data_IF_339805929328
#
_entry.id   IF_339805929328
#
_cell.length_a   1.000
_cell.length_b   1.000
_cell.length_c   1.000
_cell.angle_alpha   90.00
_cell.angle_beta   90.00
_cell.angle_gamma   90.00
#
_symmetry.space_group_name_H-M   'P 1'
#
loop_
_entity.id
_entity.type
_entity.pdbx_description
1 polymer ?
#
# COMPACT_ATOMS: atom_id res chain seq x y z
N UNK A 1 -70.40 -8.69 -0.75
CA UNK A 1 -70.18 -6.56 -0.58
C UNK A 1 -68.52 -6.33 0.01
N UNK A 2 -68.08 -5.28 -0.72
CA UNK A 2 -67.14 -4.76 -0.71
C UNK A 2 -65.40 -5.13 -0.28
N UNK A 3 -65.21 -4.69 -1.05
CA UNK A 3 -63.43 -4.06 -1.33
C UNK A 3 -62.32 -4.80 -2.51
N UNK A 4 -62.30 -4.67 -3.82
CA UNK A 4 -60.93 -4.04 -4.12
C UNK A 4 -59.80 -4.26 -3.68
N UNK A 5 -58.98 -4.97 -4.56
CA UNK A 5 -58.20 -4.78 -4.91
C UNK A 5 -56.32 -5.10 -3.77
N UNK A 6 -55.34 -5.69 -3.87
CA UNK A 6 -54.51 -5.37 -4.11
C UNK A 6 -53.44 -6.65 -4.51
N UNK A 7 -52.93 -6.72 -5.40
CA UNK A 7 -51.93 -7.70 -5.59
C UNK A 7 -50.55 -6.99 -5.99
N UNK A 8 -50.24 -6.04 -5.15
CA UNK A 8 -49.30 -4.86 -5.75
C UNK A 8 -48.51 -5.08 -4.12
N UNK A 9 -48.05 -6.15 -3.36
CA UNK A 9 -47.44 -6.23 -1.95
C UNK A 9 -46.08 -7.05 -1.96
N UNK A 10 -45.43 -6.57 -2.55
CA UNK A 10 -44.13 -7.25 -2.90
C UNK A 10 -43.07 -6.19 -3.74
N UNK A 11 -43.04 -5.16 -3.99
CA UNK A 11 -42.08 -4.25 -4.38
C UNK A 11 -42.60 -3.01 -3.84
N UNK A 12 -42.04 -2.62 -2.73
CA UNK A 12 -41.59 -1.09 -2.18
C UNK A 12 -41.14 -1.77 -0.85
N UNK A 13 -39.17 -1.88 -0.49
CA UNK A 13 -38.84 -1.83 0.92
C UNK A 13 -37.48 -1.45 0.47
N UNK A 14 -36.44 -0.54 0.76
CA UNK A 14 -35.26 -0.20 0.90
C UNK A 14 -34.24 -0.34 -0.81
N UNK A 15 -34.13 0.37 -1.67
CA UNK A 15 -33.04 1.48 -0.93
C UNK A 15 -31.86 0.80 -0.08
N UNK A 16 -30.49 0.76 -0.45
CA UNK A 16 -29.42 1.39 -0.28
C UNK A 16 -28.13 0.44 -0.99
N UNK A 17 -27.52 1.32 -1.90
CA UNK A 17 -25.98 1.07 -2.25
C UNK A 17 -25.71 0.35 -3.54
N UNK A 18 -25.89 1.56 -4.24
CA UNK A 18 -24.12 1.45 -5.31
C UNK A 18 -23.15 0.68 -5.23
N UNK A 19 -22.96 -0.15 -6.16
CA UNK A 19 -21.92 1.15 -7.27
C UNK A 19 -20.10 0.16 -7.67
N UNK A 20 -20.61 -0.67 -7.99
CA UNK A 20 -19.02 -0.98 -8.60
C UNK A 20 -18.91 -2.09 -9.51
N UNK A 21 -19.08 -1.15 -10.72
CA UNK A 21 -19.09 -1.68 -12.41
C UNK A 21 -17.50 -1.19 -12.49
N UNK A 22 -16.91 -1.76 -12.80
CA UNK A 22 -15.31 -2.12 -13.50
C UNK A 22 -15.52 -1.38 -14.30
N UNK A 23 -14.43 -0.21 -14.92
CA UNK A 23 -14.76 -0.10 -16.45
C UNK A 23 -12.96 1.01 -16.39
N UNK A 24 -12.26 0.51 -16.07
CA UNK A 24 -11.05 1.52 -16.78
C UNK A 24 -10.91 2.03 -17.56
N UNK A 25 -11.13 3.22 -17.89
CA UNK A 25 -10.78 3.72 -19.57
C UNK A 25 -10.55 5.34 -19.62
N UNK A 26 -9.13 5.19 -19.99
CA UNK A 26 -8.28 6.54 -19.76
C UNK A 26 -8.78 7.95 -19.22
N UNK A 27 -7.41 8.32 -18.58
CA UNK A 27 -6.99 9.65 -18.50
C UNK A 27 -6.37 10.07 -19.38
N UNK A 28 -7.45 11.08 -19.91
CA UNK A 28 -6.71 12.40 -21.00
C UNK A 28 -7.45 13.63 -20.39
N UNK A 29 -7.41 14.18 -19.43
CA UNK A 29 -7.75 15.88 -19.15
C UNK A 29 -6.49 16.53 -18.67
N UNK A 30 -5.89 17.53 -20.02
CA UNK A 30 -5.41 18.72 -19.91
C UNK A 30 -5.93 19.80 -19.05
N UNK A 31 -5.81 20.34 -17.84
CA UNK A 31 -5.91 21.41 -16.98
C UNK A 31 -5.14 22.38 -17.10
N UNK A 32 -5.21 23.42 -18.24
CA UNK A 32 -4.64 24.40 -18.04
C UNK A 32 -4.62 25.87 -16.74
N UNK A 33 -3.86 26.19 -16.29
CA UNK A 33 -3.43 27.26 -15.76
C UNK A 33 -4.62 28.36 -15.01
N UNK A 34 -4.03 27.94 -13.61
CA UNK A 34 -4.29 29.81 -13.20
C UNK A 34 -3.82 30.17 -11.83
N UNK A 35 -2.39 30.53 -11.40
CA UNK A 35 -2.16 31.99 -10.27
C UNK A 35 -1.52 31.43 -9.49
N UNK A 36 0.01 31.55 -9.44
CA UNK A 36 0.38 32.86 -8.38
C UNK A 36 0.18 32.76 -7.03
N UNK A 37 1.16 32.11 -6.35
CA UNK A 37 1.65 33.09 -5.29
C UNK A 37 3.05 32.85 -4.80
N UNK A 38 3.97 33.55 -4.88
CA UNK A 38 4.92 33.72 -4.17
C UNK A 38 4.99 35.04 -3.17
N UNK A 39 5.39 34.61 -2.01
CA UNK A 39 6.20 35.94 -1.37
C UNK A 39 7.41 35.17 -0.29
N UNK A 40 8.47 36.19 -0.62
CA UNK A 40 9.95 35.77 0.01
C UNK A 40 9.50 36.31 1.09
N UNK A 41 11.14 35.72 1.75
CA UNK A 41 11.60 35.98 2.91
C UNK A 41 10.36 35.79 4.54
N UNK A 42 11.23 35.21 5.38
CA UNK A 42 12.01 35.53 6.10
C UNK A 42 12.92 34.16 6.95
N UNK A 43 13.93 34.67 7.54
CA UNK A 43 15.22 34.01 7.42
C UNK A 43 15.08 32.92 9.61
N UNK A 44 15.72 31.95 9.68
CA UNK A 44 15.93 31.60 11.08
C UNK A 44 16.78 30.78 11.09
N UNK A 45 18.47 31.07 11.34
CA UNK A 45 19.46 30.72 12.03
C UNK A 45 18.87 29.17 12.80
N UNK A 46 19.80 28.14 12.60
CA UNK A 46 21.33 27.69 13.31
C UNK A 46 21.64 26.54 13.31
N UNK A 47 23.10 26.04 13.16
CA UNK A 47 23.57 25.36 12.83
C UNK A 47 23.77 24.15 13.60
N UNK A 48 24.02 22.64 13.46
CA UNK A 48 25.27 22.07 14.12
C UNK A 48 26.15 21.18 13.11
N UNK A 49 27.04 21.45 13.52
CA UNK A 49 28.18 20.94 12.40
C UNK A 49 28.46 19.59 13.07
N UNK A 50 28.56 18.81 12.01
CA UNK A 50 29.68 17.08 12.24
C UNK A 50 30.52 17.19 11.28
N UNK A 51 31.45 17.14 10.75
CA UNK A 51 32.56 16.10 10.05
C UNK A 51 33.83 15.96 10.67
N UNK A 52 33.83 14.54 10.16
CA UNK A 52 34.76 14.66 9.02
C UNK A 52 35.01 13.31 8.17
N UNK A 53 35.30 13.36 6.59
CA UNK A 53 35.82 12.67 5.96
C UNK A 53 34.95 11.07 4.94
N UNK A 54 34.92 11.62 4.13
CA UNK A 54 35.41 10.70 3.01
C UNK A 54 35.23 11.35 1.46
N UNK A 55 36.27 11.40 0.75
CA UNK A 55 36.58 11.79 -0.69
C UNK A 55 35.66 11.68 -1.35
N UNK A 56 35.57 13.00 -2.60
CA UNK A 56 35.39 12.36 -3.80
C UNK A 56 35.60 13.98 -4.52
N UNK A 57 36.94 14.37 -4.78
CA UNK A 57 37.33 15.35 -6.12
C UNK A 57 37.71 14.39 -6.85
N UNK A 58 36.49 15.05 -7.56
CA UNK A 58 36.19 14.85 -9.37
C UNK A 58 37.59 15.96 -10.07
N UNK A 59 38.50 15.07 -10.30
CA UNK A 59 39.56 16.03 -11.17
C UNK A 59 39.50 15.88 -12.56
N UNK A 60 38.84 16.47 -13.37
CA UNK A 60 39.30 16.50 -14.50
C UNK A 60 41.06 16.66 -14.97
N UNK A 61 41.57 15.55 -15.44
CA UNK A 61 42.98 15.26 -15.56
C UNK A 61 42.88 16.10 -17.18
N UNK A 62 43.92 16.34 -18.06
CA UNK A 62 44.39 17.09 -19.47
C UNK A 62 44.53 16.31 -19.65
N UNK A 63 44.40 16.06 -20.85
CA UNK A 63 44.85 15.21 -22.22
C UNK A 63 45.21 16.10 -23.25
N UNK A 64 46.36 16.59 -23.82
CA UNK A 64 45.79 16.73 -25.14
C UNK A 64 45.76 16.11 -26.48
N UNK A 65 44.32 16.67 -26.90
CA UNK A 65 45.04 16.15 -28.73
C UNK A 65 44.26 17.61 -29.78
N UNK A 66 45.05 17.65 -30.36
CA UNK A 66 45.78 19.09 -31.00
C UNK A 66 44.42 18.71 -32.29
N UNK A 67 43.51 19.98 -31.95
CA UNK A 67 42.88 20.06 -33.35
C UNK A 67 43.19 21.92 -33.44
N UNK A 68 43.54 21.67 -34.93
CA UNK A 68 44.55 22.79 -35.47
C UNK A 68 43.56 23.84 -36.02
N UNK A 69 43.86 25.26 -36.00
CA UNK A 69 43.06 26.45 -36.44
C UNK A 69 42.93 26.63 -37.40
N UNK A 70 41.61 26.42 -38.27
CA UNK A 70 40.85 26.85 -39.18
C UNK A 70 41.42 28.45 -39.33
N UNK A 71 41.46 28.87 -40.61
CA UNK A 71 42.65 29.87 -41.38
C UNK A 71 41.19 30.80 -41.65
N UNK A 72 41.47 31.92 -40.21
CA UNK A 72 40.66 33.43 -40.51
C UNK A 72 41.10 34.05 -42.40
N UNK A 73 39.65 34.29 -42.77
CA UNK A 73 39.46 35.00 -43.65
C UNK A 73 39.40 36.43 -43.57
N UNK A 74 40.86 36.84 -43.33
CA UNK A 74 41.63 38.18 -43.67
C UNK A 74 41.54 39.24 -45.01
N UNK A 75 39.80 40.01 -45.15
CA UNK A 75 40.21 41.06 -46.03
C UNK A 75 41.67 41.77 -46.87
N UNK A 76 42.18 41.23 -47.83
CA UNK A 76 43.27 41.81 -48.32
C UNK A 76 42.70 43.11 -49.01
N UNK A 77 42.47 44.81 -48.07
CA UNK A 77 42.27 45.95 -48.72
C UNK A 77 44.15 45.92 -49.74
N UNK A 78 43.72 46.94 -50.12
CA UNK A 78 44.67 47.76 -51.50
C UNK A 78 45.82 48.68 -50.95
N UNK A 79 46.62 48.58 -51.86
CA UNK A 79 47.99 49.58 -51.29
C UNK A 79 48.64 50.37 -52.22
N UNK A 80 48.32 51.13 -53.27
CA UNK A 80 49.32 51.76 -54.45
C UNK A 80 50.35 52.47 -53.66
N UNK A 81 52.12 52.25 -54.28
CA UNK A 81 52.53 53.48 -54.66
C UNK A 81 53.81 53.07 -54.89
N UNK A 82 54.53 53.33 -56.48
CA UNK A 82 55.71 53.88 -56.73
C UNK A 82 57.06 53.05 -56.22
N UNK A 83 57.87 52.31 -57.16
CA UNK A 83 58.39 53.75 -58.57
C UNK A 83 59.16 52.88 -59.23
N UNK A 84 59.01 54.11 -60.46
CA UNK A 84 59.82 53.77 -61.97
C UNK A 84 60.81 53.12 -62.43
N UNK A 85 61.03 52.27 -63.18
CA UNK A 85 62.15 52.48 -64.40
C UNK A 85 61.82 51.56 -65.72
N UNK A 86 61.38 52.04 -66.46
CA UNK A 86 60.70 51.95 -67.84
C UNK A 86 62.11 51.84 -68.96
N UNK A 87 62.51 50.84 -69.37
CA UNK A 87 64.32 50.59 -69.54
C UNK A 87 63.74 50.18 -71.46
N UNK A 88 63.52 51.49 -72.44
CA UNK A 88 63.33 51.67 -73.89
C UNK A 88 64.11 49.85 -74.49
N UNK A 89 63.07 50.04 -75.11
CA UNK A 89 62.89 49.25 -76.83
C UNK A 89 64.82 49.01 -77.26
N UNK A 90 64.06 47.81 -77.82
CA UNK A 90 64.88 46.97 -79.04
C UNK A 90 63.70 46.32 -79.78
N UNK A 91 63.43 46.64 -80.91
CA UNK A 91 62.66 45.95 -82.13
C UNK A 91 64.08 45.12 -82.29
N UNK A 92 63.51 43.85 -81.94
CA UNK A 92 63.64 42.23 -83.13
C UNK A 92 62.63 41.12 -83.09
N UNK A 93 62.45 40.98 -83.91
CA UNK A 93 61.55 39.79 -84.42
C UNK A 93 61.60 38.81 -84.04
N UNK A 94 61.29 38.27 -82.57
CA UNK A 94 61.03 36.65 -82.42
C UNK A 94 60.40 36.33 -81.55
N UNK A 95 60.04 37.10 -80.51
CA UNK A 95 58.58 36.86 -80.05
C UNK A 95 57.55 35.87 -80.32
N UNK A 96 57.14 35.78 -81.09
CA UNK A 96 56.29 34.96 -82.31
C UNK A 96 57.26 33.34 -82.43
N UNK A 97 58.72 33.22 -82.01
CA UNK A 97 58.82 31.61 -82.24
C UNK A 97 59.21 31.32 -80.61
N UNK A 98 59.60 32.10 -79.46
CA UNK A 98 59.91 32.24 -78.42
C UNK A 98 57.93 32.03 -77.29
N UNK A 99 57.20 32.82 -77.69
CA UNK A 99 55.92 32.50 -76.98
C UNK A 99 55.57 30.95 -78.04
N UNK A 100 55.45 30.48 -79.32
CA UNK A 100 54.97 29.64 -79.88
C UNK A 100 56.32 28.44 -79.54
N UNK A 101 57.46 28.03 -79.02
CA UNK A 101 57.90 27.21 -78.21
C UNK A 101 57.73 26.95 -77.13
N UNK A 102 57.02 28.02 -76.16
CA UNK A 102 56.40 28.08 -74.78
C UNK A 102 55.81 27.03 -74.87
N UNK A 103 54.25 27.53 -76.08
CA UNK A 103 53.19 27.40 -75.63
C UNK A 103 53.35 25.52 -76.30
N UNK A 104 54.51 25.07 -76.65
CA UNK A 104 54.68 23.76 -77.47
C UNK A 104 54.85 22.84 -76.51
N UNK A 105 55.75 23.73 -75.21
CA UNK A 105 56.16 23.10 -73.86
C UNK A 105 55.30 22.98 -72.92
N UNK A 106 54.39 24.49 -72.80
CA UNK A 106 53.21 24.05 -72.17
C UNK A 106 52.24 22.81 -72.52
N UNK A 107 52.01 22.78 -73.89
CA UNK A 107 51.23 21.98 -74.37
C UNK A 107 51.77 20.21 -73.78
N UNK A 108 53.05 20.28 -73.89
CA UNK A 108 54.04 18.64 -73.90
C UNK A 108 53.28 18.85 -72.03
N UNK A 109 53.65 19.60 -71.09
CA UNK A 109 53.81 19.39 -69.94
C UNK A 109 52.15 18.81 -69.86
N UNK A 110 51.15 19.73 -70.38
CA UNK A 110 49.60 19.72 -70.14
C UNK A 110 49.11 18.28 -70.71
N UNK A 111 50.07 17.71 -71.20
CA UNK A 111 50.14 16.62 -71.76
C UNK A 111 50.46 15.57 -71.21
N UNK A 112 51.80 15.71 -70.53
CA UNK A 112 52.21 14.83 -69.33
C UNK A 112 51.50 14.76 -68.35
N UNK A 113 51.18 15.95 -68.00
CA UNK A 113 50.04 15.94 -66.58
C UNK A 113 48.68 15.75 -67.05
N UNK A 114 48.08 15.79 -67.84
CA UNK A 114 46.46 14.62 -68.48
C UNK A 114 46.89 13.08 -68.39
N UNK A 115 48.25 12.59 -68.57
CA UNK A 115 48.61 11.36 -68.83
C UNK A 115 49.22 11.12 -67.36
N UNK A 116 49.82 11.61 -65.84
CA UNK A 116 50.05 11.81 -64.71
C UNK A 116 48.37 11.34 -63.41
N UNK A 117 47.37 12.76 -64.70
CA UNK A 117 46.10 11.96 -64.33
C UNK A 117 45.23 11.03 -64.27
N UNK A 118 45.68 10.63 -65.38
CA UNK A 118 44.89 9.39 -65.92
C UNK A 118 45.68 8.54 -64.71
N UNK A 119 47.16 8.03 -65.23
CA UNK A 119 47.52 7.33 -64.25
C UNK A 119 47.32 7.41 -62.67
N UNK A 120 46.73 8.30 -62.13
CA UNK A 120 46.54 8.54 -60.74
C UNK A 120 45.28 7.79 -60.37
N UNK A 121 44.13 8.17 -61.77
CA UNK A 121 42.98 7.85 -61.76
C UNK A 121 42.79 6.37 -62.05
N UNK A 122 44.31 5.81 -62.63
CA UNK A 122 43.78 4.16 -62.56
C UNK A 122 44.51 3.45 -61.35
N UNK A 123 45.47 4.28 -60.59
CA UNK A 123 46.06 3.50 -59.66
C UNK A 123 44.83 3.53 -58.37
N UNK A 124 43.76 4.99 -58.55
CA UNK A 124 42.99 4.88 -57.64
C UNK A 124 41.84 3.86 -57.15
N UNK A 125 41.29 3.71 -58.49
CA UNK A 125 40.49 2.50 -59.19
C UNK A 125 40.85 1.14 -58.63
N UNK A 126 42.44 0.89 -58.56
CA UNK A 126 42.87 -0.01 -58.24
C UNK A 126 43.24 -0.40 -56.46
N UNK A 127 43.53 0.82 -56.17
CA UNK A 127 43.66 1.13 -54.51
C UNK A 127 42.41 0.66 -54.07
N UNK A 128 41.43 1.53 -54.93
CA UNK A 128 39.85 1.05 -54.08
C UNK A 128 39.27 -0.41 -54.06
N UNK A 129 39.83 -0.95 -55.63
CA UNK A 129 39.18 -2.83 -55.50
C UNK A 129 40.38 -3.38 -54.55
N UNK A 130 41.16 -3.01 -54.67
CA UNK A 130 42.22 -3.75 -53.16
C UNK A 130 41.70 -3.65 -51.83
N UNK A 131 41.65 -2.11 -51.79
CA UNK A 131 40.89 -2.06 -50.42
C UNK A 131 39.71 -2.52 -50.15
N UNK A 132 38.76 -2.92 -51.01
CA UNK A 132 37.33 -3.86 -50.68
C UNK A 132 38.05 -4.97 -50.83
N UNK A 133 38.56 -5.68 -51.18
CA UNK A 133 39.06 -7.24 -51.58
C UNK A 133 39.30 -7.52 -50.13
N UNK A 134 40.76 -6.63 -49.33
CA UNK A 134 40.68 -6.77 -48.35
C UNK A 134 39.72 -6.57 -47.16
N UNK A 135 38.73 -5.28 -46.70
CA UNK A 135 37.95 -5.26 -46.17
C UNK A 135 36.89 -6.51 -46.48
N UNK A 136 36.71 -7.06 -47.37
CA UNK A 136 35.77 -8.22 -47.24
C UNK A 136 36.55 -9.41 -46.79
N UNK A 137 37.97 -9.79 -46.89
CA UNK A 137 38.55 -10.64 -46.30
C UNK A 137 38.64 -10.40 -44.61
N UNK A 138 38.61 -9.55 -44.21
CA UNK A 138 38.74 -8.90 -42.72
C UNK A 138 37.15 -9.37 -42.39
N UNK A 139 36.11 -8.89 -42.92
CA UNK A 139 34.61 -9.30 -42.63
C UNK A 139 34.48 -10.62 -42.35
N UNK A 140 34.92 -11.56 -43.77
CA UNK A 140 34.60 -13.10 -43.55
C UNK A 140 35.49 -13.52 -42.46
N UNK A 141 36.81 -13.31 -41.95
CA UNK A 141 37.48 -13.53 -40.79
C UNK A 141 37.00 -13.05 -39.59
N UNK A 142 36.66 -11.74 -39.39
CA UNK A 142 35.45 -11.51 -38.02
C UNK A 142 34.19 -12.56 -38.02
N UNK A 143 33.64 -12.53 -39.18
CA UNK A 143 32.12 -13.29 -39.09
C UNK A 143 32.77 -14.76 -38.77
N UNK A 144 33.71 -15.67 -39.29
CA UNK A 144 34.03 -16.84 -39.14
C UNK A 144 34.47 -16.93 -37.61
N UNK A 145 35.06 -16.25 -37.19
CA UNK A 145 36.29 -15.95 -35.65
C UNK A 145 34.86 -15.62 -34.63
N UNK A 146 33.36 -14.92 -35.21
CA UNK A 146 31.67 -14.89 -34.49
C UNK A 146 31.50 -16.39 -34.13
N UNK A 147 31.14 -16.87 -35.28
CA UNK A 147 30.02 -18.14 -35.15
C UNK A 147 31.02 -19.42 -35.18
N UNK A 148 32.39 -18.84 -34.89
CA UNK A 148 33.52 -20.27 -34.04
C UNK A 148 32.03 -20.82 -33.02
N UNK A 149 32.19 -22.41 -32.90
CA UNK A 149 31.59 -23.00 -31.95
C UNK A 149 32.11 -22.76 -30.38
N UNK A 150 33.10 -22.16 -30.03
CA UNK A 150 33.43 -21.48 -28.88
C UNK A 150 32.87 -20.00 -28.55
N UNK A 151 33.02 -19.30 -29.50
CA UNK A 151 32.70 -18.01 -29.09
C UNK A 151 30.49 -18.20 -28.58
N UNK A 152 29.82 -19.04 -29.62
CA UNK A 152 29.23 -19.07 -29.10
C UNK A 152 28.83 -20.01 -28.01
N UNK A 153 29.44 -20.96 -27.22
CA UNK A 153 29.28 -22.11 -26.53
C UNK A 153 29.80 -21.06 -25.29
N UNK A 154 30.26 -20.41 -25.37
CA UNK A 154 30.86 -19.13 -24.45
C UNK A 154 29.56 -17.87 -24.40
N UNK A 155 29.11 -17.53 -25.06
CA UNK A 155 27.80 -16.79 -24.67
C UNK A 155 26.89 -17.48 -24.24
N UNK A 156 26.10 -18.58 -24.87
CA UNK A 156 25.43 -19.65 -24.13
C UNK A 156 25.65 -19.74 -22.78
N UNK A 157 27.06 -19.92 -22.12
CA UNK A 157 27.23 -20.66 -20.83
C UNK A 157 27.07 -19.18 -19.90
N UNK A 158 27.49 -17.92 -20.42
CA UNK A 158 27.20 -16.69 -19.88
C UNK A 158 25.63 -16.53 -19.58
N UNK A 159 24.87 -16.72 -20.51
CA UNK A 159 23.67 -16.70 -20.89
C UNK A 159 23.08 -17.55 -19.46
N UNK A 160 23.02 -18.48 -19.75
CA UNK A 160 22.68 -19.62 -18.68
C UNK A 160 23.09 -19.75 -16.96
N UNK A 161 24.13 -18.81 -16.87
CA UNK A 161 24.82 -18.69 -15.49
C UNK A 161 24.35 -17.21 -15.27
N UNK A 162 23.83 -16.42 -16.45
CA UNK A 162 22.92 -15.09 -15.48
C UNK A 162 21.14 -15.67 -15.06
N UNK A 163 21.38 -15.88 -16.05
CA UNK A 163 19.34 -16.58 -15.98
C UNK A 163 19.75 -18.06 -14.15
N UNK A 164 20.68 -18.69 -14.11
CA UNK A 164 20.68 -19.70 -13.11
C UNK A 164 21.03 -18.59 -11.77
N UNK A 165 21.86 -17.25 -11.86
CA UNK A 165 21.51 -16.54 -10.67
C UNK A 165 20.43 -15.71 -10.48
N UNK A 166 19.66 -15.22 -11.46
CA UNK A 166 18.20 -14.59 -11.25
C UNK A 166 17.48 -15.27 -10.52
N UNK A 167 17.53 -17.14 -11.23
CA UNK A 167 16.76 -17.72 -10.48
C UNK A 167 16.84 -18.43 -9.32
N UNK A 168 18.05 -18.42 -8.87
CA UNK A 168 18.64 -18.86 -7.46
C UNK A 168 18.24 -17.14 -6.70
N UNK A 169 18.52 -16.48 -6.83
CA UNK A 169 18.09 -15.26 -6.09
C UNK A 169 16.50 -14.78 -5.71
N UNK A 170 15.65 -15.12 -7.12
CA UNK A 170 13.72 -15.45 -6.74
C UNK A 170 13.84 -15.95 -6.04
N UNK A 171 14.34 -17.76 -6.32
CA UNK A 171 13.91 -18.47 -5.72
C UNK A 171 14.23 -18.50 -3.87
N UNK A 172 15.32 -17.68 -3.64
CA UNK A 172 15.80 -17.50 -2.40
C UNK A 172 14.77 -16.47 -1.17
N UNK A 173 14.39 -15.48 -2.60
CA UNK A 173 13.39 -14.33 -1.82
C UNK A 173 11.74 -14.92 -1.50
N UNK A 174 11.19 -16.11 -2.48
CA UNK A 174 10.54 -16.87 -2.62
C UNK A 174 10.45 -17.90 -1.23
N UNK A 175 11.37 -18.15 -0.97
CA UNK A 175 11.63 -19.26 0.56
C UNK A 175 11.62 -18.13 1.42
N UNK A 176 12.01 -17.39 1.70
CA UNK A 176 12.11 -16.36 2.91
C UNK A 176 10.73 -15.56 3.00
N UNK A 177 9.85 -15.55 1.78
CA UNK A 177 8.16 -15.00 1.78
C UNK A 177 7.42 -16.06 2.68
N UNK A 178 7.82 -17.48 2.14
CA UNK A 178 7.00 -18.56 2.04
C UNK A 178 7.28 -19.05 3.83
N UNK A 179 8.49 -18.60 4.80
CA UNK A 179 8.92 -18.74 5.69
C UNK A 179 8.72 -18.13 7.11
N UNK A 180 8.41 -16.94 6.10
CA UNK A 180 7.77 -15.57 6.93
C UNK A 180 5.63 -15.98 7.01
N UNK A 181 5.26 -16.20 5.25
CA UNK A 181 4.36 -16.27 5.76
C UNK A 181 3.64 -17.48 6.79
N UNK A 182 4.34 -18.67 6.99
CA UNK A 182 4.07 -19.71 7.69
C UNK A 182 4.48 -18.98 9.38
N UNK A 183 5.42 -18.34 9.83
CA UNK A 183 5.55 -17.86 10.70
C UNK A 183 4.28 -16.80 11.34
N UNK A 184 4.45 -15.98 10.20
CA UNK A 184 2.54 -14.70 10.63
C UNK A 184 1.32 -15.86 10.63
N UNK A 185 1.55 -17.16 9.83
CA UNK A 185 0.21 -17.62 9.95
C UNK A 185 0.02 -18.52 11.82
N UNK A 186 1.32 -19.07 11.86
CA UNK A 186 1.09 -19.56 13.31
C UNK A 186 1.15 -18.52 14.38
N UNK A 187 1.31 -17.55 14.13
CA UNK A 187 1.27 -16.62 15.03
C UNK A 187 -0.35 -16.17 15.27
N UNK A 188 -0.53 -15.98 14.39
CA UNK A 188 -3.02 -15.40 13.95
C UNK A 188 -2.93 -16.69 14.58
N UNK A 189 -2.50 -18.05 14.45
CA UNK A 189 -3.30 -19.13 15.38
C UNK A 189 -3.34 -19.12 16.28
N UNK A 190 -1.40 -19.20 17.12
CA UNK A 190 -1.81 -18.82 18.26
C UNK A 190 -2.70 -17.64 19.19
N UNK A 191 -2.43 -16.48 18.66
CA UNK A 191 -3.26 -15.20 18.75
C UNK A 191 -4.83 -15.56 18.98
N UNK A 192 -5.20 -16.20 17.74
CA UNK A 192 -6.61 -16.70 17.83
C UNK A 192 -6.78 -17.90 18.73
N UNK A 193 -5.98 -18.56 19.27
CA UNK A 193 -5.88 -19.86 20.44
C UNK A 193 -6.64 -19.13 21.55
N UNK A 194 -5.52 -18.07 21.81
CA UNK A 194 -5.50 -17.66 22.99
C UNK A 194 -6.62 -16.41 23.25
N UNK A 195 -7.51 -15.75 22.56
CA UNK A 195 -8.41 -14.95 22.20
C UNK A 195 -9.97 -16.00 22.78
N UNK A 196 -10.04 -17.14 22.15
CA UNK A 196 -10.61 -18.37 22.15
C UNK A 196 -10.89 -18.71 23.74
N UNK A 197 -9.85 -18.99 24.47
CA UNK A 197 -9.32 -19.47 25.85
C UNK A 197 -9.72 -18.44 26.81
N UNK A 198 -9.81 -17.40 26.36
CA UNK A 198 -9.90 -15.97 26.92
C UNK A 198 -11.53 -15.51 27.39
N UNK A 199 -11.88 -15.81 26.21
CA UNK A 199 -13.52 -16.18 25.88
C UNK A 199 -13.94 -16.83 26.49
N UNK A 200 -13.72 -18.08 26.16
CA UNK A 200 -14.30 -19.34 26.84
C UNK A 200 -14.06 -19.16 28.38
N UNK A 201 -12.76 -18.79 29.15
CA UNK A 201 -12.82 -18.29 30.73
C UNK A 201 -13.66 -17.41 31.23
N UNK A 202 -14.25 -16.39 29.71
CA UNK A 202 -15.08 -15.26 30.74
C UNK A 202 -16.58 -15.88 30.44
N UNK A 203 -16.48 -16.75 29.49
CA UNK A 203 -17.94 -17.68 29.67
C UNK A 203 -18.39 -18.59 30.38
N UNK A 204 -17.04 -19.58 31.03
CA UNK A 204 -17.01 -20.09 32.60
C UNK A 204 -17.67 -19.27 33.67
N UNK A 205 -16.94 -17.87 33.84
CA UNK A 205 -17.01 -17.54 35.02
C UNK A 205 -18.44 -16.68 35.21
N UNK A 206 -19.15 -16.38 33.70
CA UNK A 206 -20.70 -15.33 33.43
C UNK A 206 -21.31 -16.74 33.97
N UNK A 207 -20.87 -18.17 33.53
CA UNK A 207 -21.80 -18.98 33.56
C UNK A 207 -21.75 -19.90 35.51
N UNK A 208 -21.03 -19.56 35.95
CA UNK A 208 -20.58 -19.66 37.61
C UNK A 208 -21.43 -18.37 37.95
N UNK A 209 -21.14 -17.42 37.78
CA UNK A 209 -22.07 -16.51 38.43
C UNK A 209 -23.66 -16.49 38.29
N UNK A 210 -23.48 -17.13 37.21
CA UNK A 210 -25.63 -16.88 36.79
C UNK A 210 -26.17 -18.31 37.85
N UNK A 211 -25.11 -19.09 37.49
CA UNK A 211 -25.71 -20.38 38.25
C UNK A 211 -25.53 -19.84 39.81
N UNK A 212 -24.60 -19.04 40.37
CA UNK A 212 -24.89 -18.96 42.34
C UNK A 212 -25.84 -17.90 42.30
N UNK A 213 -26.21 -16.98 41.27
CA UNK A 213 -27.44 -16.23 41.36
C UNK A 213 -28.35 -16.49 41.67
N UNK A 214 -28.80 -17.95 40.67
CA UNK A 214 -29.44 -18.60 40.91
C UNK A 214 -29.64 -19.63 41.88
N UNK A 215 -28.78 -19.89 42.77
CA UNK A 215 -28.91 -20.64 43.69
C UNK A 215 -29.12 -19.63 44.87
N UNK A 216 -28.45 -18.54 44.97
CA UNK A 216 -29.16 -17.54 46.05
C UNK A 216 -30.35 -17.18 46.00
N UNK A 217 -30.75 -17.09 44.47
CA UNK A 217 -32.33 -17.00 44.78
C UNK A 217 -33.36 -17.69 45.01
N UNK A 218 -33.10 -18.88 44.58
CA UNK A 218 -33.62 -19.75 44.81
C UNK A 218 -33.89 -20.41 46.46
N UNK A 219 -32.83 -20.43 47.28
CA UNK A 219 -32.69 -20.12 48.58
C UNK A 219 -33.77 -18.69 49.72
N UNK A 220 -32.82 -17.86 48.85
CA UNK A 220 -34.32 -16.89 49.16
C UNK A 220 -35.54 -16.87 49.12
N UNK A 221 -36.09 -17.57 47.95
CA UNK A 221 -37.21 -17.93 47.55
C UNK A 221 -37.60 -19.07 48.62
N UNK A 222 -36.94 -19.95 48.92
CA UNK A 222 -37.40 -21.20 49.95
C UNK A 222 -37.55 -20.64 51.72
N UNK A 223 -36.40 -19.29 51.89
CA UNK A 223 -36.66 -18.57 52.76
C UNK A 223 -37.88 -18.13 53.25
N UNK A 224 -38.18 -17.28 51.97
CA UNK A 224 -39.82 -16.14 51.96
C UNK A 224 -41.02 -17.32 52.33
N UNK A 225 -40.63 -18.52 51.42
CA UNK A 225 -41.67 -19.39 51.79
C UNK A 225 -41.89 -19.92 53.32
N UNK A 226 -41.03 -20.39 53.77
CA UNK A 226 -40.72 -20.68 55.01
C UNK A 226 -41.52 -19.37 56.09
N UNK A 227 -41.00 -18.32 56.11
CA UNK A 227 -41.59 -16.63 56.45
C UNK A 227 -42.82 -17.06 56.58
N UNK A 228 -43.40 -17.26 55.42
CA UNK A 228 -44.75 -16.83 55.01
C UNK A 228 -45.35 -18.19 55.83
N UNK A 229 -45.26 -19.36 56.02
CA UNK A 229 -45.43 -20.97 56.59
C UNK A 229 -45.75 -20.10 58.13
N UNK A 230 -44.52 -19.40 58.28
CA UNK A 230 -44.67 -19.16 59.88
C UNK A 230 -45.82 -18.31 60.53
N UNK A 231 -45.64 -16.99 59.40
CA UNK A 231 -47.11 -16.04 59.05
C UNK A 231 -48.59 -16.87 59.77
N UNK A 232 -48.88 -17.81 58.77
CA UNK A 232 -49.73 -18.67 58.66
C UNK A 232 -50.27 -19.50 59.46
N UNK A 233 -49.25 -19.95 60.31
CA UNK A 233 -49.54 -20.60 61.46
C UNK A 233 -49.92 -20.15 62.87
N UNK A 234 -48.94 -18.23 62.98
CA UNK A 234 -49.39 -17.74 63.65
C UNK A 234 -50.73 -17.12 63.86
N UNK A 235 -51.58 -16.96 62.52
CA UNK A 235 -52.77 -16.68 62.41
C UNK A 235 -53.36 -17.66 62.65
N UNK A 236 -53.28 -18.93 62.04
CA UNK A 236 -53.92 -20.24 62.95
C UNK A 236 -54.35 -19.89 64.35
N UNK A 237 -53.08 -19.72 64.97
CA UNK A 237 -53.05 -19.97 66.45
C UNK A 237 -54.07 -18.75 66.98
N UNK A 238 -53.73 -17.47 66.43
CA UNK A 238 -54.38 -16.38 66.82
C UNK A 238 -56.09 -16.53 66.51
N UNK A 239 -56.26 -17.48 65.70
CA UNK A 239 -57.75 -18.27 65.34
C UNK A 239 -58.30 -18.88 66.39
N UNK A 240 -57.36 -19.93 66.73
CA UNK A 240 -57.86 -20.40 67.87
C UNK A 240 -57.71 -19.81 69.04
N UNK A 241 -56.96 -19.18 69.47
CA UNK A 241 -57.11 -18.20 70.54
C UNK A 241 -58.35 -17.61 71.16
N UNK A 242 -58.43 -16.63 70.02
CA UNK A 242 -59.80 -16.14 70.12
C UNK A 242 -61.07 -17.20 70.05
N UNK A 243 -61.08 -18.21 69.41
CA UNK A 243 -62.40 -19.37 69.54
C UNK A 243 -61.90 -19.81 70.84
N UNK A 244 -61.18 -19.92 71.50
CA UNK A 244 -61.33 -20.40 73.52
C UNK A 244 -61.45 -19.58 73.93
N UNK A 245 -61.74 -17.57 73.81
CA UNK A 245 -61.75 -16.65 74.42
C UNK A 245 -63.17 -16.33 73.67
N UNK A 246 -63.51 -16.47 72.63
CA UNK A 246 -64.92 -16.91 73.00
C UNK A 246 -65.97 -17.80 73.21
N UNK A 247 -65.16 -19.19 73.56
CA UNK A 247 -65.86 -20.18 74.21
C UNK A 247 -66.00 -19.92 75.49
N UNK A 248 -64.94 -18.92 76.20
CA UNK A 248 -64.96 -18.92 77.54
C UNK A 248 -66.16 -17.49 77.77
N UNK A 249 -66.08 -16.70 77.18
CA UNK A 249 -66.97 -15.78 77.23
C UNK A 249 -68.70 -15.99 77.17
N UNK A 250 -69.28 -17.43 76.10
CA UNK A 250 -70.23 -17.75 76.20
C UNK A 250 -70.62 -18.38 77.42
N UNK A 251 -69.38 -19.23 78.08
CA UNK A 251 -69.76 -19.91 79.20
C UNK A 251 -69.81 -19.18 80.15
N UNK A 252 -69.28 -18.05 80.55
CA UNK A 252 -69.38 -16.70 81.23
C UNK A 252 -70.95 -16.26 80.87
N UNK A 253 -71.12 -15.61 80.01
CA UNK A 253 -72.78 -15.69 79.23
C UNK A 253 -73.37 -16.61 79.70
N UNK A 254 -73.46 -17.47 79.34
CA UNK A 254 -74.18 -18.75 79.79
C UNK A 254 -74.46 -19.09 81.76
N UNK A 255 -73.37 -18.82 82.25
CA UNK A 255 -72.77 -18.91 84.00
C UNK A 255 -73.91 -17.61 84.50
N UNK A 256 -73.49 -16.67 83.80
CA UNK A 256 -74.10 -15.19 84.14
C UNK A 256 -75.77 -15.04 83.64
N UNK A 257 -76.69 -15.86 82.76
CA UNK A 257 -77.78 -15.92 82.64
C UNK A 257 -78.38 -16.83 83.37
N UNK A 258 -77.50 -18.17 83.86
CA UNK A 258 -77.69 -19.03 84.75
C UNK A 258 -78.38 -18.12 86.61
N UNK A 259 -77.06 -17.51 86.83
CA UNK A 259 -77.10 -16.79 87.79
C UNK A 259 -78.30 -15.83 87.59
N UNK A 260 -78.59 -14.92 86.77
CA UNK A 260 -79.73 -14.16 86.48
C UNK A 260 -81.09 -14.51 86.25
N UNK A 261 -81.28 -16.15 85.91
CA UNK A 261 -82.79 -17.25 85.96
C UNK A 261 -83.13 -17.91 87.14
N UNK A 262 -81.77 -17.45 88.39
CA UNK A 262 -81.79 -18.19 89.67
C UNK A 262 -82.42 -19.34 90.03
N UNK A 263 -82.35 -20.28 89.06
CA UNK A 263 -82.29 -22.01 89.40
C UNK A 263 -81.36 -22.76 89.91
N UNK A 264 -80.23 -21.87 90.69
CA UNK A 264 -79.55 -22.39 91.70
C UNK A 264 -80.11 -22.29 93.02
N UNK A 265 -81.41 -23.36 93.06
CA UNK A 265 -81.66 -23.59 94.60
C UNK A 265 -81.64 -22.58 95.90
N UNK A 266 -81.77 -21.57 95.88
CA UNK A 266 -82.06 -20.55 97.08
C UNK A 266 -83.19 -20.29 97.65
N UNK A 267 -84.51 -20.95 97.29
CA UNK A 267 -85.27 -20.88 97.82
C UNK A 267 -85.32 -21.76 99.82
N UNK A 268 -85.41 -20.64 100.46
CA UNK A 268 -85.28 -21.19 101.31
C UNK A 268 -86.44 -21.88 102.10
N UNK A 269 -86.34 -22.95 102.18
CA UNK A 269 -87.59 -24.01 102.96
C UNK A 269 -87.84 -23.51 104.13
N UNK A 270 -88.74 -22.44 104.36
CA UNK A 270 -89.64 -21.86 105.59
C UNK A 270 -90.68 -23.53 106.00
N UNK A 271 -90.15 -23.63 106.90
CA UNK A 271 -90.68 -25.06 107.49
C UNK A 271 -91.52 -24.23 108.82
N UNK A 272 -93.14 -23.82 108.21
CA UNK A 272 -93.84 -23.79 109.17
C UNK A 272 -94.57 -24.89 109.50
N UNK A 273 -93.91 -25.08 111.28
CA UNK A 273 -94.41 -26.12 111.86
C UNK A 273 -95.94 -25.62 112.96
N UNK A 274 -97.03 -26.07 112.56
CA UNK A 274 -98.08 -25.80 113.07
C UNK A 274 -98.63 -26.34 114.16
N UNK A 275 -98.71 -26.08 115.22
CA UNK A 275 -99.46 -26.65 116.42
C UNK A 275 -98.35 -27.85 117.15
N UNK A 276 -98.87 -28.34 118.08
CA UNK A 276 -99.79 -28.10 119.75
C UNK A 276 -99.56 -29.11 120.78
N UNK A 277 -99.86 -28.62 122.03
CA UNK A 277 -99.62 -28.76 123.36
C UNK A 277 -98.20 -28.99 123.72
#
# INVERSE_FOLDING_TARGET
>A
MRRLANLRSLRLFAQNLDFVSIKLRWYSRRSRRNRSRSPYSYSRRKSRSISPRHRRSRSPLRRHKSRSPTPRHYKRQRSRSSSLSPIRKSSSSSLGSIERKNASEKLRIEEEEKKRRQQEAEQKLLEEETAKRVEEAIRRKVEESLFSKEIKLEIQRRLEEGRKRLHDEVAAQLEKEKEAAIIEARQKEEQARKEKEELERMLEENRKRVEEAQRREALEQQRREEERYRELEELQRQKEEALRRKKQQEEEERSNQLKLLGKNKSRPKLSFALGSK
#
